data_IF_835732264857
#
_entry.id   IF_835732264857
#
_cell.length_a   1.000
_cell.length_b   1.000
_cell.length_c   1.000
_cell.angle_alpha   90.00
_cell.angle_beta   90.00
_cell.angle_gamma   90.00
#
_symmetry.space_group_name_H-M   'P 1'
#
loop_
_entity.id
_entity.type
_entity.pdbx_description
1 polymer ?
#
# COMPACT_ATOMS: atom_id res chain seq x y z
N UNK A 1 4.67 -8.15 2.67
CA UNK A 1 4.81 -9.46 2.72
C UNK A 1 5.21 -10.14 1.14
N UNK A 2 6.49 -11.18 1.46
CA UNK A 2 6.97 -11.31 0.00
C UNK A 2 5.86 -12.52 -0.92
N UNK A 3 6.22 -12.08 -2.30
CA UNK A 3 5.71 -13.14 -2.55
C UNK A 3 6.23 -13.29 -3.97
N UNK A 4 6.57 -13.87 -5.24
CA UNK A 4 7.22 -13.98 -6.19
C UNK A 4 6.89 -15.53 -7.03
N UNK A 5 7.74 -15.63 -8.05
CA UNK A 5 7.98 -16.91 -8.99
C UNK A 5 9.27 -16.66 -9.56
N UNK A 6 10.37 -17.70 -9.02
CA UNK A 6 11.44 -17.28 -9.21
C UNK A 6 11.92 -18.17 -10.25
N UNK A 7 11.25 -18.85 -11.32
CA UNK A 7 11.23 -19.38 -12.76
C UNK A 7 11.06 -18.19 -13.72
N UNK A 8 9.98 -17.50 -13.23
CA UNK A 8 9.99 -16.21 -14.27
C UNK A 8 10.30 -14.83 -13.67
N UNK A 9 11.56 -14.63 -12.87
CA UNK A 9 11.91 -14.01 -12.37
C UNK A 9 11.05 -12.81 -11.95
N UNK A 10 10.12 -13.15 -10.62
CA UNK A 10 9.42 -12.35 -9.70
C UNK A 10 9.70 -12.36 -8.57
N UNK A 11 10.07 -11.24 -8.32
CA UNK A 11 10.33 -11.12 -6.44
C UNK A 11 9.28 -10.21 -6.13
N UNK A 12 8.49 -9.96 -5.58
CA UNK A 12 7.89 -8.86 -4.98
C UNK A 12 7.31 -8.99 -3.90
N UNK A 13 7.02 -7.54 -2.98
CA UNK A 13 6.30 -7.56 -1.74
C UNK A 13 4.85 -6.55 -2.03
N UNK A 14 3.77 -7.84 -0.91
CA UNK A 14 2.71 -7.13 -1.04
C UNK A 14 2.70 -6.25 0.10
N UNK A 15 2.27 -4.66 -0.09
CA UNK A 15 2.21 -3.85 1.18
C UNK A 15 0.94 -3.75 1.50
N UNK A 16 0.91 -3.76 2.79
CA UNK A 16 -0.85 -3.28 3.31
C UNK A 16 -0.69 -2.42 5.04
N UNK A 17 -1.12 -1.09 4.90
CA UNK A 17 -1.41 -0.60 5.92
C UNK A 17 -2.77 -0.48 6.31
N UNK A 18 -3.18 -0.31 7.86
CA UNK A 18 -4.04 0.18 8.41
C UNK A 18 -3.95 1.35 9.05
N UNK A 19 -5.00 2.15 9.00
CA UNK A 19 -5.09 3.35 9.76
C UNK A 19 -5.93 4.03 9.77
N UNK A 20 -6.35 4.70 11.47
CA UNK A 20 -7.76 4.86 11.64
C UNK A 20 -8.36 6.29 10.60
N UNK A 21 -7.38 7.06 9.87
CA UNK A 21 -8.08 7.59 8.64
C UNK A 21 -7.02 7.52 7.59
N UNK A 22 -7.42 7.19 6.34
CA UNK A 22 -6.07 7.45 4.97
C UNK A 22 -5.11 8.71 5.18
N UNK A 23 -5.27 9.88 5.80
CA UNK A 23 -4.36 10.73 5.59
C UNK A 23 -3.02 10.73 5.48
N UNK A 24 -2.52 9.81 7.00
CA UNK A 24 -1.10 9.34 7.22
C UNK A 24 -0.52 8.43 6.40
N UNK A 25 -1.18 6.99 5.34
CA UNK A 25 -0.45 6.27 4.73
C UNK A 25 -0.71 7.64 3.29
N UNK A 26 -1.26 8.30 2.97
CA UNK A 26 -1.53 9.22 1.96
C UNK A 26 -0.16 9.90 2.32
N UNK A 27 -0.13 10.39 2.90
CA UNK A 27 1.16 11.44 3.55
C UNK A 27 2.49 10.89 3.29
N UNK A 28 2.71 9.59 3.80
CA UNK A 28 3.85 8.36 3.26
C UNK A 28 4.01 8.21 1.93
N UNK A 29 2.79 7.82 1.42
CA UNK A 29 2.94 7.99 -0.32
C UNK A 29 3.60 9.37 -0.99
N UNK A 30 2.95 10.03 -0.59
CA UNK A 30 2.94 11.39 -1.10
C UNK A 30 4.67 11.59 -0.91
N UNK A 31 5.44 11.45 0.11
CA UNK A 31 6.77 11.34 0.47
C UNK A 31 7.48 10.22 0.10
N UNK A 32 6.46 9.44 -0.64
CA UNK A 32 7.50 7.89 -0.94
C UNK A 32 7.95 8.49 -2.57
N UNK A 33 6.38 9.17 -3.27
CA UNK A 33 6.52 9.15 -4.45
C UNK A 33 7.03 10.36 -5.19
N UNK A 34 6.39 11.45 -3.99
CA UNK A 34 6.80 13.03 -4.86
C UNK A 34 7.78 13.42 -4.13
N UNK A 35 8.38 12.85 -2.80
CA UNK A 35 9.38 13.12 -2.15
C UNK A 35 9.34 15.02 -1.47
N UNK A 36 9.77 15.04 -0.06
CA UNK A 36 9.52 15.96 1.12
C UNK A 36 11.32 16.56 1.13
N UNK A 37 12.04 17.22 0.50
CA UNK A 37 10.88 18.37 -0.58
C UNK A 37 10.76 17.62 -1.94
N UNK A 38 10.06 18.32 -2.89
CA UNK A 38 9.85 17.46 -4.00
C UNK A 38 11.11 17.00 -5.41
N UNK A 39 11.16 15.87 -5.46
CA UNK A 39 12.55 15.29 -5.76
C UNK A 39 13.05 14.23 -4.76
N UNK A 40 12.98 14.46 -3.93
CA UNK A 40 13.70 13.79 -2.58
C UNK A 40 12.83 12.46 -2.41
N UNK A 41 12.32 11.83 -3.03
CA UNK A 41 11.36 10.69 -3.22
C UNK A 41 12.38 9.58 -2.70
N UNK A 42 11.38 8.09 -2.20
CA UNK A 42 12.26 7.27 -1.88
C UNK A 42 12.80 6.07 -2.55
N UNK A 43 14.07 6.09 -1.89
CA UNK A 43 15.04 5.43 -3.19
C UNK A 43 14.58 4.29 -3.10
N UNK A 44 13.84 2.97 -2.13
CA UNK A 44 13.60 2.06 -2.18
C UNK A 44 12.84 1.81 -3.92
N UNK A 45 11.80 2.67 -3.96
CA UNK A 45 11.24 2.97 -5.56
C UNK A 45 12.08 2.69 -6.77
N UNK A 46 13.42 2.76 -6.34
CA UNK A 46 14.53 2.60 -7.52
C UNK A 46 14.58 1.12 -7.74
N UNK A 47 14.14 0.18 -6.94
CA UNK A 47 14.45 -1.31 -7.22
C UNK A 47 12.70 -2.16 -6.42
N UNK A 48 12.05 -1.20 -6.11
CA UNK A 48 10.41 -1.50 -6.30
C UNK A 48 9.30 -0.88 -7.11
N UNK A 49 8.45 -1.45 -8.15
CA UNK A 49 7.46 -0.81 -8.88
C UNK A 49 6.22 -1.35 -8.06
N UNK A 50 5.05 -0.51 -8.09
CA UNK A 50 4.11 -0.84 -7.40
C UNK A 50 3.12 -1.00 -8.96
N UNK A 51 2.70 -1.90 -8.85
CA UNK A 51 1.69 -2.27 -10.17
C UNK A 51 0.44 -2.44 -9.96
N UNK A 52 -0.20 -2.02 -8.68
CA UNK A 52 -1.47 -1.95 -8.24
C UNK A 52 -1.68 -1.00 -7.29
N UNK A 53 -2.57 -0.31 -6.49
CA UNK A 53 -3.06 0.17 -5.44
C UNK A 53 -4.79 0.49 -5.35
N UNK A 54 -4.84 0.45 -3.91
CA UNK A 54 -6.25 0.32 -3.72
C UNK A 54 -6.72 0.34 -2.23
N UNK A 55 -7.30 0.97 -1.86
CA UNK A 55 -7.77 1.69 -0.34
C UNK A 55 -8.90 0.64 -0.33
N UNK A 56 -9.78 0.40 1.20
CA UNK A 56 -10.31 0.15 1.44
C UNK A 56 -10.88 0.15 3.21
N UNK A 57 -12.00 -0.06 3.26
CA UNK A 57 -12.97 0.97 4.31
C UNK A 57 -12.77 -0.87 5.15
N UNK A 58 -12.01 -1.08 6.24
CA UNK A 58 -12.23 -2.26 7.29
C UNK A 58 -13.69 -1.79 8.27
N UNK A 59 -14.75 -2.53 7.92
CA UNK A 59 -15.87 -1.99 8.93
C UNK A 59 -15.46 -2.86 10.38
N UNK A 60 -16.73 -2.24 11.33
CA UNK A 60 -16.40 -3.22 12.43
C UNK A 60 -17.19 -4.81 12.20
N UNK A 61 -17.49 -5.50 12.89
CA UNK A 61 -17.94 -7.28 12.55
C UNK A 61 -18.89 -6.76 12.17
N UNK A 62 -20.04 -6.12 13.29
CA UNK A 62 -21.34 -6.14 13.33
C UNK A 62 -22.21 -5.24 12.18
N UNK A 63 -21.29 -4.10 11.51
CA UNK A 63 -21.51 -3.68 10.40
C UNK A 63 -21.73 -4.77 9.06
N UNK A 64 -20.52 -6.18 9.11
CA UNK A 64 -20.58 -6.74 8.10
C UNK A 64 -21.32 -7.65 8.36
N UNK A 65 -22.03 -8.75 9.06
CA UNK A 65 -22.97 -9.15 9.79
C UNK A 65 -24.32 -8.52 9.74
N UNK A 66 -24.29 -7.35 9.78
CA UNK A 66 -25.84 -6.93 9.42
C UNK A 66 -25.67 -6.42 7.49
N UNK A 67 -24.55 -6.01 6.98
CA UNK A 67 -25.01 -5.92 5.50
C UNK A 67 -24.93 -7.42 4.62
N UNK A 68 -24.70 -8.41 5.37
CA UNK A 68 -25.11 -9.75 4.43
C UNK A 68 -26.47 -10.59 4.64
N UNK A 69 -27.15 -9.76 5.63
CA UNK A 69 -28.73 -10.52 5.45
C UNK A 69 -29.42 -9.11 4.17
#
# INVERSE_FOLDING_TARGET
>A
MPFGRPGAGEFGTYFIGYARSPAPIEQMLENMFVGKPPGNYDRLLDYSCAVTGGLFFVPPVDFLEQAAE
#
